data_IF_394082928082
#
_entry.id   IF_394082928082
#
_cell.length_a   1.000
_cell.length_b   1.000
_cell.length_c   1.000
_cell.angle_alpha   90.00
_cell.angle_beta   90.00
_cell.angle_gamma   90.00
#
_symmetry.space_group_name_H-M   'P 1'
#
loop_
_entity.id
_entity.type
_entity.pdbx_description
1 polymer ?
#
# COMPACT_ATOMS: atom_id res chain seq x y z
N UNK A 1 -7.57 5.89 -14.06
CA UNK A 1 -7.91 5.87 -12.46
C UNK A 1 -9.34 5.93 -11.69
N UNK A 2 -10.15 7.25 -12.36
CA UNK A 2 -11.57 7.48 -11.41
C UNK A 2 -12.74 6.21 -12.02
N UNK A 3 -12.21 5.13 -12.86
CA UNK A 3 -12.77 3.93 -12.91
C UNK A 3 -12.76 2.74 -12.71
N UNK A 4 -11.20 3.22 -11.88
CA UNK A 4 -10.50 1.85 -10.98
C UNK A 4 -11.70 2.03 -9.52
N UNK A 5 -11.70 3.21 -8.97
CA UNK A 5 -12.18 3.37 -7.58
C UNK A 5 -13.43 3.12 -7.94
N UNK A 6 -14.34 3.75 -8.83
CA UNK A 6 -15.91 3.62 -8.84
C UNK A 6 -16.19 1.81 -9.44
N UNK A 7 -15.12 1.37 -9.35
CA UNK A 7 -15.07 -0.32 -9.66
C UNK A 7 -14.61 -0.94 -8.23
N UNK A 8 -13.74 -0.32 -7.38
CA UNK A 8 -13.59 -0.89 -6.21
C UNK A 8 -14.62 -0.64 -5.14
N UNK A 9 -15.64 0.65 -5.29
CA UNK A 9 -16.49 0.76 -4.35
C UNK A 9 -18.16 0.34 -4.88
N UNK A 10 -18.04 0.08 -6.04
CA UNK A 10 -19.12 -1.38 -6.47
C UNK A 10 -19.23 -2.44 -5.86
N UNK A 11 -17.63 -3.05 -6.14
CA UNK A 11 -17.38 -4.55 -5.36
C UNK A 11 -17.52 -4.49 -3.62
N UNK A 12 -17.44 -3.22 -3.01
CA UNK A 12 -16.98 -3.17 -1.97
C UNK A 12 -18.37 -3.22 -1.05
N UNK A 13 -19.59 -2.29 -2.25
CA UNK A 13 -20.91 -2.27 -1.68
C UNK A 13 -21.50 -3.71 -2.14
N UNK A 14 -21.25 -3.78 -3.35
CA UNK A 14 -21.89 -5.37 -3.45
C UNK A 14 -21.77 -6.66 -2.41
N UNK A 15 -20.20 -6.51 -1.46
CA UNK A 15 -20.06 -7.63 -0.69
C UNK A 15 -19.86 -7.09 0.65
N UNK A 16 -20.75 -5.82 0.78
CA UNK A 16 -21.35 -5.36 2.06
C UNK A 16 -20.32 -5.58 3.17
N UNK A 17 -18.86 -5.22 2.74
CA UNK A 17 -17.43 -5.58 2.96
C UNK A 17 -16.66 -4.21 4.08
N UNK A 18 -16.80 -4.05 5.14
CA UNK A 18 -16.33 -3.41 6.58
C UNK A 18 -14.39 -3.97 6.34
N UNK A 19 -14.11 -2.85 6.22
CA UNK A 19 -12.53 -2.69 6.47
C UNK A 19 -11.81 -2.05 5.26
N UNK A 20 -10.52 -1.98 5.61
CA UNK A 20 -9.36 -2.27 4.29
C UNK A 20 -9.32 -3.64 3.04
N UNK A 21 -9.41 -3.06 1.88
CA UNK A 21 -9.47 -4.19 0.47
C UNK A 21 -8.62 -3.36 -0.31
N UNK A 22 -8.28 -4.06 -1.20
CA UNK A 22 -7.72 -3.92 -2.19
C UNK A 22 -8.07 -4.34 -3.92
N UNK A 23 -8.51 -3.52 -4.62
CA UNK A 23 -8.67 -4.21 -6.12
C UNK A 23 -7.34 -4.40 -6.86
N UNK A 24 -6.93 -5.50 -7.18
CA UNK A 24 -5.80 -5.33 -8.45
C UNK A 24 -6.37 -5.39 -9.61
N UNK A 25 -6.04 -4.44 -10.58
CA UNK A 25 -6.16 -4.59 -12.06
C UNK A 25 -5.38 -4.81 -13.19
N UNK A 26 -5.76 -5.30 -13.79
CA UNK A 26 -4.86 -5.80 -15.45
C UNK A 26 -6.01 -4.50 -16.07
N UNK A 27 -4.77 -3.62 -16.98
CA UNK A 27 -5.08 -2.64 -17.92
C UNK A 27 -4.81 -3.02 -19.33
N UNK A 28 -6.43 -3.46 -20.36
CA UNK A 28 -5.93 -3.91 -21.34
C UNK A 28 -6.03 -2.84 -22.33
N UNK A 29 -5.28 -2.56 -23.67
CA UNK A 29 -5.61 -1.85 -24.45
C UNK A 29 -4.69 -0.41 -23.88
N UNK A 30 -5.00 0.10 -24.99
CA UNK A 30 -4.38 1.89 -25.03
C UNK A 30 -4.71 2.67 -25.05
N UNK A 31 -4.64 4.17 -24.73
CA UNK A 31 -5.63 5.39 -25.00
C UNK A 31 -7.17 5.19 -24.36
N UNK A 32 -7.72 5.75 -25.38
CA UNK A 32 -9.26 5.58 -25.37
C UNK A 32 -9.67 4.22 -24.92
N UNK A 33 -9.09 3.04 -25.79
CA UNK A 33 -9.82 1.77 -25.86
C UNK A 33 -9.56 1.29 -24.42
N UNK A 34 -8.68 2.10 -23.34
CA UNK A 34 -8.21 1.40 -22.21
C UNK A 34 -9.60 0.95 -21.26
N UNK A 35 -9.31 -0.89 -21.17
CA UNK A 35 -10.58 -1.64 -20.40
C UNK A 35 -9.29 -1.72 -19.05
N UNK A 36 -10.33 -1.91 -17.96
CA UNK A 36 -9.80 -2.20 -16.85
C UNK A 36 -10.57 -3.91 -16.07
N UNK A 37 -9.54 -4.91 -16.42
CA UNK A 37 -9.93 -5.66 -15.62
C UNK A 37 -9.67 -6.75 -14.39
N UNK A 38 -10.97 -6.76 -13.20
CA UNK A 38 -10.00 -7.37 -12.24
C UNK A 38 -9.12 -8.31 -12.13
N UNK A 39 -8.00 -8.27 -11.72
CA UNK A 39 -7.48 -9.32 -11.39
C UNK A 39 -7.80 -10.22 -10.07
N UNK A 40 -7.55 -9.29 -8.79
CA UNK A 40 -7.75 -10.11 -7.52
C UNK A 40 -8.33 -9.17 -6.70
N UNK A 41 -8.84 -9.57 -5.69
CA UNK A 41 -9.84 -8.84 -4.47
C UNK A 41 -8.84 -9.37 -3.22
N UNK A 42 -8.24 -8.42 -2.90
CA UNK A 42 -7.75 -8.96 -1.35
C UNK A 42 -8.62 -8.36 -0.27
N UNK A 43 -9.65 -8.93 0.23
CA UNK A 43 -10.28 -8.00 1.34
C UNK A 43 -9.37 -8.41 2.73
N UNK A 44 -8.25 -6.92 3.23
CA UNK A 44 -7.62 -7.10 3.82
C UNK A 44 -6.77 -5.91 3.86
N UNK A 45 -5.96 -5.66 4.55
CA UNK A 45 -4.48 -4.74 4.30
C UNK A 45 -3.39 -5.43 3.16
N UNK A 46 -2.99 -4.68 2.24
CA UNK A 46 -2.10 -4.80 1.23
C UNK A 46 -1.21 -4.28 1.03
N UNK A 47 -0.40 -5.10 0.48
CA UNK A 47 1.42 -4.54 0.36
C UNK A 47 1.05 -2.92 -0.33
N UNK A 48 0.55 -2.32 -1.65
CA UNK A 48 0.24 -1.61 -1.85
C UNK A 48 -0.11 -0.10 -1.28
N UNK A 49 -0.62 -0.84 -0.61
CA UNK A 49 -0.61 0.45 1.41
C UNK A 49 0.18 0.35 2.30
N UNK A 50 1.11 -0.28 2.33
CA UNK A 50 2.10 -0.46 3.54
C UNK A 50 2.99 0.71 3.32
N UNK A 51 3.00 1.74 2.22
CA UNK A 51 3.62 2.98 2.44
C UNK A 51 2.53 3.96 3.30
N UNK A 52 1.72 3.61 3.72
CA UNK A 52 0.33 4.59 4.85
C UNK A 52 1.25 4.18 6.09
N UNK A 53 1.90 3.34 6.52
CA UNK A 53 2.85 3.24 8.02
C UNK A 53 3.28 4.84 7.88
N UNK A 54 3.89 5.08 7.28
CA UNK A 54 4.87 6.38 7.26
C UNK A 54 4.63 7.44 6.59
N UNK A 55 4.08 7.55 5.86
CA UNK A 55 3.56 7.68 4.37
C UNK A 55 1.95 8.99 4.59
N UNK A 56 1.10 8.38 5.33
CA UNK A 56 -0.45 9.08 5.25
C UNK A 56 -0.80 9.38 6.87
N UNK A 57 -1.35 10.33 7.38
CA UNK A 57 -1.58 10.28 8.87
C UNK A 57 -2.44 9.22 8.93
N UNK A 58 -2.92 8.75 8.92
CA UNK A 58 -3.37 6.92 9.39
C UNK A 58 -3.05 6.10 8.42
N UNK A 59 -2.32 4.64 9.14
CA UNK A 59 -1.93 3.85 8.27
C UNK A 59 -3.26 3.13 7.67
N UNK A 60 -2.84 2.17 7.03
CA UNK A 60 -3.98 1.21 6.44
C UNK A 60 -4.39 0.17 7.44
N UNK A 61 -3.30 -0.02 8.21
CA UNK A 61 -3.48 -0.86 9.38
C UNK A 61 -4.78 -0.76 10.72
N UNK A 62 -4.34 0.91 10.92
CA UNK A 62 -5.41 1.63 12.04
C UNK A 62 -6.62 2.15 11.11
N UNK A 63 -6.51 2.04 9.84
CA UNK A 63 -8.09 2.40 9.47
C UNK A 63 -8.96 1.03 9.25
N UNK A 64 -8.02 -0.20 9.05
CA UNK A 64 -8.92 -1.31 9.05
C UNK A 64 -9.46 -1.57 10.76
N UNK A 65 -8.52 -1.62 11.54
CA UNK A 65 -8.86 -1.63 13.16
C UNK A 65 -10.33 -0.74 13.52
N UNK A 66 -10.14 0.35 12.86
CA UNK A 66 -11.04 1.81 13.15
C UNK A 66 -12.33 1.10 12.22
N UNK A 67 -12.28 0.58 10.86
CA UNK A 67 -13.56 0.15 10.21
C UNK A 67 -14.27 -0.99 10.85
N UNK A 68 -13.48 -2.07 11.38
CA UNK A 68 -14.15 -3.51 11.91
C UNK A 68 -14.71 -2.94 13.47
N UNK A 69 -13.89 -1.90 13.89
CA UNK A 69 -14.39 -1.69 15.58
C UNK A 69 -15.72 -0.65 15.47
N UNK A 70 -15.74 -0.56 14.16
CA UNK A 70 -17.32 0.62 13.93
C UNK A 70 -16.42 2.20 14.57
N UNK A 71 -15.03 2.48 14.69
CA UNK A 71 -14.52 3.65 15.11
C UNK A 71 -15.07 5.01 14.26
N UNK A 72 -14.38 6.24 14.17
CA UNK A 72 -14.31 7.01 12.93
C UNK A 72 -13.13 6.64 12.34
N UNK A 73 -13.41 7.01 11.48
CA UNK A 73 -11.77 6.73 10.55
C UNK A 73 -11.03 8.29 10.33
N UNK A 74 -9.64 7.48 10.52
CA UNK A 74 -8.86 8.73 10.85
C UNK A 74 -8.76 9.55 9.21
N UNK A 75 -7.85 10.84 9.43
CA UNK A 75 -7.49 11.32 8.00
C UNK A 75 -6.80 10.40 7.10
N UNK A 76 -6.62 9.99 6.37
CA UNK A 76 -6.21 9.33 4.77
C UNK A 76 -4.81 10.43 3.79
N UNK A 77 -4.85 11.75 4.30
CA UNK A 77 -3.99 12.68 4.11
C UNK A 77 -2.82 12.27 4.17
N UNK A 78 -1.58 12.57 2.88
CA UNK A 78 -0.15 11.80 2.44
C UNK A 78 0.70 12.98 3.32
N UNK A 79 1.73 12.90 4.06
CA UNK A 79 2.87 13.20 4.86
C UNK A 79 3.43 13.99 3.69
N UNK A 80 3.42 13.71 2.20
CA UNK A 80 3.85 14.51 1.08
C UNK A 80 4.47 13.69 -0.08
N UNK A 81 5.63 13.65 -0.55
CA UNK A 81 5.84 12.34 -1.48
C UNK A 81 6.25 11.42 -1.26
N UNK A 82 5.84 10.32 -1.58
CA UNK A 82 6.24 8.61 -0.95
C UNK A 82 6.54 8.15 -2.28
N UNK A 83 7.79 7.25 -1.81
CA UNK A 83 8.69 6.15 -2.48
C UNK A 83 8.30 5.21 -1.93
N UNK A 84 8.16 4.01 -1.25
CA UNK A 84 7.95 3.13 -1.15
C UNK A 84 8.60 2.02 -2.22
N UNK A 85 9.71 0.80 -1.51
CA UNK A 85 10.47 -0.04 -2.07
C UNK A 85 10.29 -1.58 -1.68
N UNK A 86 9.75 -2.38 -2.59
CA UNK A 86 9.74 -3.57 -1.51
C UNK A 86 11.29 -4.43 -1.62
N UNK A 87 11.86 -4.85 -0.83
CA UNK A 87 12.69 -5.86 -0.73
C UNK A 87 12.24 -7.35 -0.81
N UNK A 88 12.41 -7.94 -1.95
CA UNK A 88 12.54 -8.99 -2.49
C UNK A 88 13.66 -10.59 -2.45
N UNK A 89 13.11 -11.24 -1.94
CA UNK A 89 14.20 -12.55 -1.91
C UNK A 89 15.63 -11.04 -1.04
N UNK A 90 16.64 -11.72 -1.97
CA UNK A 90 17.98 -11.47 -1.16
C UNK A 90 18.43 -9.47 -1.41
N UNK A 91 17.54 -8.77 -1.93
CA UNK A 91 17.49 -7.26 -1.28
C UNK A 91 17.63 -7.06 0.20
N UNK A 92 17.03 -7.52 0.99
CA UNK A 92 17.17 -7.67 2.52
C UNK A 92 18.59 -7.36 2.79
N UNK A 93 19.25 -8.09 2.47
CA UNK A 93 20.87 -8.16 2.68
C UNK A 93 21.22 -6.59 2.60
N UNK A 94 20.63 -5.98 1.69
CA UNK A 94 20.99 -4.56 1.91
C UNK A 94 20.32 -3.37 2.81
N UNK A 95 19.67 -3.93 4.20
CA UNK A 95 18.79 -3.42 5.40
C UNK A 95 20.34 -2.67 5.78
N UNK A 96 21.48 -3.18 6.04
CA UNK A 96 22.38 -2.03 6.48
C UNK A 96 22.71 -0.51 5.75
N UNK A 97 22.80 -0.54 4.52
CA UNK A 97 22.68 0.95 3.58
C UNK A 97 21.48 1.55 3.82
N UNK A 98 20.61 0.88 3.86
CA UNK A 98 18.86 1.20 3.84
C UNK A 98 18.65 1.88 5.34
N UNK A 99 19.33 1.32 5.96
CA UNK A 99 18.71 2.18 7.55
C UNK A 99 19.73 3.24 8.08
N UNK A 100 21.18 3.09 6.88
CA UNK A 100 21.99 4.38 6.97
C UNK A 100 21.25 5.51 6.48
N UNK A 101 20.67 5.56 5.64
CA UNK A 101 19.75 6.61 4.66
C UNK A 101 18.92 7.42 5.26
N UNK A 102 19.78 8.68 5.75
CA UNK A 102 18.61 9.95 6.55
C UNK A 102 16.97 9.58 6.22
N UNK A 103 16.70 9.36 6.90
CA UNK A 103 14.60 9.95 6.88
C UNK A 103 14.03 8.56 6.03
N UNK A 104 14.80 7.35 5.55
CA UNK A 104 14.20 6.01 4.93
C UNK A 104 13.34 5.17 6.36
N UNK A 105 12.33 4.43 6.31
CA UNK A 105 11.66 4.02 6.85
C UNK A 105 12.00 2.62 6.35
N UNK A 106 12.77 1.72 7.84
CA UNK A 106 13.15 0.71 7.16
C UNK A 106 11.16 -0.75 7.91
N UNK A 107 11.09 -1.38 6.97
CA UNK A 107 10.15 -2.45 8.14
C UNK A 107 10.86 -3.67 7.18
N UNK A 108 11.34 -4.81 8.27
CA UNK A 108 11.70 -6.34 7.82
C UNK A 108 10.58 -6.96 8.50
N UNK A 109 10.19 -7.86 7.64
CA UNK A 109 8.91 -9.02 7.91
C UNK A 109 9.15 -9.68 9.10
N UNK A 110 10.82 -10.15 9.50
CA UNK A 110 11.27 -11.31 10.25
C UNK A 110 10.86 -12.90 9.82
N UNK A 111 11.09 -12.85 8.62
CA UNK A 111 11.24 -13.97 7.54
C UNK A 111 12.55 -14.87 7.85
N UNK A 112 12.41 -15.92 8.00
CA UNK A 112 13.45 -16.82 8.80
C UNK A 112 14.27 -16.98 7.13
N UNK A 113 13.80 -16.63 5.44
CA UNK A 113 14.40 -17.21 4.74
C UNK A 113 14.48 -16.85 3.62
N UNK A 114 15.34 -16.22 2.90
CA UNK A 114 15.06 -15.23 1.54
C UNK A 114 14.86 -16.05 0.62
N UNK A 115 14.02 -15.93 -0.13
CA UNK A 115 13.81 -17.13 -1.13
C UNK A 115 13.32 -15.80 -2.52
N UNK A 116 14.04 -16.08 -3.84
CA UNK A 116 13.20 -15.33 -5.29
C UNK A 116 11.38 -15.03 -5.27
N UNK A 117 11.29 -14.19 -5.70
CA UNK A 117 10.21 -13.45 -5.61
C UNK A 117 9.41 -13.54 -4.25
N UNK A 118 9.56 -13.89 -3.35
CA UNK A 118 9.35 -13.24 -1.55
C UNK A 118 9.72 -12.27 -0.85
N UNK A 119 8.64 -11.39 -0.84
CA UNK A 119 8.82 -9.69 -0.26
C UNK A 119 9.28 -10.33 1.24
N UNK A 120 10.18 -9.88 1.96
CA UNK A 120 11.14 -9.47 3.19
C UNK A 120 10.94 -8.82 3.63
N UNK A 121 10.63 -7.23 3.08
CA UNK A 121 10.45 -6.07 4.11
C UNK A 121 10.03 -5.13 2.73
N UNK A 122 10.10 -3.60 3.19
CA UNK A 122 10.03 -2.97 2.46
C UNK A 122 10.68 -1.59 3.52
N UNK A 123 10.98 -0.53 2.59
CA UNK A 123 11.89 0.57 2.74
C UNK A 123 10.25 1.83 2.55
N UNK A 124 10.62 3.09 2.89
CA UNK A 124 9.35 4.29 2.84
C UNK A 124 10.29 5.61 2.77
N UNK A 125 10.43 6.19 1.67
CA UNK A 125 10.53 7.29 1.79
C UNK A 125 10.23 8.45 1.85
N UNK A 126 9.84 9.57 2.85
CA UNK A 126 8.76 10.66 2.72
C UNK A 126 9.47 11.50 2.54
N UNK A 127 8.97 12.34 1.54
CA UNK A 127 9.68 14.08 1.48
C UNK A 127 8.67 14.74 1.27
N UNK A 128 8.56 15.94 2.88
CA UNK A 128 7.96 16.55 3.14
C UNK A 128 7.67 17.75 1.49
N UNK A 129 6.02 17.94 1.46
CA UNK A 129 6.55 19.22 0.74
C UNK A 129 6.50 20.57 1.04
N UNK A 130 7.40 20.97 0.10
CA UNK A 130 7.77 22.73 0.57
C UNK A 130 6.39 23.25 1.05
N UNK A 131 6.55 23.79 1.84
CA UNK A 131 5.69 25.21 2.21
C UNK A 131 5.82 25.87 1.32
N UNK A 132 4.97 26.19 -0.01
CA UNK A 132 4.85 27.28 -0.89
C UNK A 132 4.23 28.64 0.04
#
# INVERSE_FOLDING_TARGET
VLAAIEAAERIGAALAYVGVFAVEFFVVGSGDDETLLVNEIAPRVHNSGHWTIDGAETSQFEQHVRAIAGWPLGSTKRRGKIEMINLIGDDVENWPDLVAEPGLKLHLYGKREARPGRKMGHATRVTPEKDT
#
